data_IF_954058795975
#
_entry.id   IF_954058795975
#
_cell.length_a   1.000
_cell.length_b   1.000
_cell.length_c   1.000
_cell.angle_alpha   90.00
_cell.angle_beta   90.00
_cell.angle_gamma   90.00
#
_symmetry.space_group_name_H-M   'P 1'
#
loop_
_entity.id
_entity.type
_entity.pdbx_description
1 polymer ?
#
# COMPACT_ATOMS: atom_id res chain seq x y z
N UNK A 1 -2.75 -20.06 -11.05
CA UNK A 1 -4.16 -19.55 -10.30
C UNK A 1 -3.37 -18.21 -9.04
N UNK A 2 -4.54 -17.20 -9.52
CA UNK A 2 -4.10 -16.05 -8.84
C UNK A 2 -4.88 -16.09 -7.50
N UNK A 3 -4.41 -16.01 -6.49
CA UNK A 3 -4.72 -15.59 -4.79
C UNK A 3 -5.62 -14.61 -4.67
N UNK A 4 -6.75 -14.41 -4.74
CA UNK A 4 -7.49 -12.84 -3.89
C UNK A 4 -6.86 -13.10 -2.66
N UNK A 5 -5.70 -12.17 -2.53
CA UNK A 5 -5.70 -11.54 -1.28
C UNK A 5 -6.64 -10.70 -0.83
N UNK A 6 -6.97 -10.99 0.72
CA UNK A 6 -8.62 -10.36 0.90
C UNK A 6 -7.51 -9.06 1.97
N UNK A 7 -6.77 -8.49 1.52
CA UNK A 7 -6.53 -6.96 2.21
C UNK A 7 -7.17 -6.15 1.61
N UNK A 8 -8.69 -6.75 2.40
CA UNK A 8 -9.92 -5.31 2.11
C UNK A 8 -9.62 -3.94 1.80
N UNK A 9 -9.57 -3.89 1.40
CA UNK A 9 -9.22 -2.05 0.59
C UNK A 9 -10.68 -2.08 1.03
N UNK A 10 -11.44 -1.33 1.80
CA UNK A 10 -12.98 -0.55 1.81
C UNK A 10 -12.77 0.74 0.39
N UNK A 11 -13.07 0.07 -0.67
CA UNK A 11 -13.81 0.73 -2.08
C UNK A 11 -15.29 0.66 -1.55
N UNK A 12 -15.34 1.82 -1.28
CA UNK A 12 -16.82 2.34 -1.70
C UNK A 12 -17.60 2.21 -2.74
N UNK A 13 -18.77 1.69 -3.05
CA UNK A 13 -19.70 2.13 -4.21
C UNK A 13 -20.13 3.48 -3.50
N UNK A 14 -19.77 4.21 -4.77
CA UNK A 14 -20.93 5.55 -4.52
C UNK A 14 -21.95 5.79 -4.77
N UNK A 15 -23.09 6.41 -3.32
CA UNK A 15 -24.59 6.44 -3.67
C UNK A 15 -24.12 7.79 -2.91
N UNK A 16 -24.11 8.79 -3.69
CA UNK A 16 -24.76 10.35 -3.83
C UNK A 16 -26.10 10.16 -2.26
N UNK A 17 -25.62 10.87 -1.38
CA UNK A 17 -27.52 11.05 -0.46
C UNK A 17 -26.77 12.61 0.02
N UNK A 18 -27.99 13.21 0.04
CA UNK A 18 -27.66 14.97 0.05
C UNK A 18 -28.27 14.63 1.09
N UNK A 19 -27.98 15.11 2.67
CA UNK A 19 -28.45 15.26 3.83
C UNK A 19 -27.15 15.51 5.10
N UNK A 20 -27.01 16.75 5.21
CA UNK A 20 -26.11 17.25 6.48
C UNK A 20 -25.96 15.92 7.63
N UNK A 21 -24.92 16.07 8.16
CA UNK A 21 -24.58 15.01 9.51
C UNK A 21 -25.53 15.33 10.30
N UNK A 22 -26.81 14.57 10.65
CA UNK A 22 -27.63 14.53 11.78
C UNK A 22 -27.11 13.55 12.82
N UNK A 23 -27.42 13.32 13.92
CA UNK A 23 -27.11 11.93 15.16
C UNK A 23 -27.38 10.64 14.49
N UNK A 24 -27.29 10.66 13.77
CA UNK A 24 -27.91 8.86 12.60
C UNK A 24 -26.76 8.40 11.92
N UNK A 25 -25.58 9.25 12.09
CA UNK A 25 -24.11 9.27 11.18
C UNK A 25 -23.40 8.28 12.25
N UNK A 26 -23.44 8.48 13.99
CA UNK A 26 -22.73 7.05 14.66
C UNK A 26 -23.40 5.92 14.54
N UNK A 27 -24.45 5.81 13.79
CA UNK A 27 -25.45 3.94 14.01
C UNK A 27 -24.87 3.32 12.96
N UNK A 28 -24.50 3.97 11.73
CA UNK A 28 -24.22 3.52 10.66
C UNK A 28 -22.60 2.72 10.46
N UNK A 29 -22.00 3.19 11.76
CA UNK A 29 -20.40 2.52 11.33
C UNK A 29 -20.69 1.02 12.45
N UNK A 30 -21.58 1.34 13.02
CA UNK A 30 -21.52 0.06 14.36
C UNK A 30 -22.06 -1.05 13.98
N UNK A 31 -23.01 -0.90 12.90
CA UNK A 31 -23.03 -2.32 12.22
C UNK A 31 -22.49 -3.43 11.95
N UNK A 32 -21.61 -2.76 10.47
CA UNK A 32 -20.45 -3.35 10.05
C UNK A 32 -19.47 -4.06 10.91
N UNK A 33 -19.18 -3.54 12.16
CA UNK A 33 -17.61 -4.34 12.96
C UNK A 33 -18.46 -5.01 14.04
N UNK A 34 -19.69 -5.01 13.76
CA UNK A 34 -20.38 -6.40 14.71
C UNK A 34 -20.44 -7.42 14.22
N UNK A 35 -21.00 -7.30 12.53
CA UNK A 35 -20.84 -8.37 11.49
C UNK A 35 -19.26 -9.19 11.54
N UNK A 36 -18.61 -7.89 11.55
CA UNK A 36 -17.42 -8.16 11.19
C UNK A 36 -16.23 -9.25 12.70
N UNK A 37 -16.89 -8.95 13.81
CA UNK A 37 -16.19 -9.52 14.94
C UNK A 37 -16.78 -10.66 15.21
N UNK A 38 -18.16 -11.29 14.88
CA UNK A 38 -18.60 -12.71 14.95
C UNK A 38 -18.45 -13.21 13.90
N UNK A 39 -18.11 -12.93 12.70
CA UNK A 39 -17.17 -13.20 11.68
C UNK A 39 -15.86 -13.92 12.27
N UNK A 40 -15.13 -12.76 13.06
CA UNK A 40 -13.62 -13.46 13.36
C UNK A 40 -13.63 -14.44 14.35
N UNK A 41 -14.91 -14.18 14.97
CA UNK A 41 -14.97 -15.34 16.47
C UNK A 41 -14.96 -16.37 15.63
N UNK A 42 -15.86 -16.66 14.80
CA UNK A 42 -16.24 -17.74 14.18
C UNK A 42 -15.08 -18.36 13.70
N UNK A 43 -14.47 -17.59 12.81
CA UNK A 43 -13.12 -18.06 12.26
C UNK A 43 -11.75 -18.55 13.33
N UNK A 44 -11.77 -17.61 14.24
CA UNK A 44 -10.79 -18.06 14.95
C UNK A 44 -11.40 -19.32 16.57
N UNK A 45 -12.53 -19.32 16.76
CA UNK A 45 -12.92 -20.35 17.39
C UNK A 45 -12.69 -21.98 16.20
N UNK A 46 -12.30 -22.03 15.01
CA UNK A 46 -12.20 -22.84 14.10
C UNK A 46 -10.83 -23.21 13.93
N UNK A 47 -10.10 -22.33 14.75
CA UNK A 47 -9.07 -22.79 14.19
C UNK A 47 -8.25 -23.90 14.90
N UNK A 48 -7.23 -24.87 14.03
CA UNK A 48 -7.14 -26.15 14.36
C UNK A 48 -5.97 -26.45 14.28
N UNK A 49 -5.00 -25.01 15.01
CA UNK A 49 -3.20 -25.22 15.68
C UNK A 49 -3.38 -24.04 16.95
N UNK A 50 -2.80 -24.09 17.86
CA UNK A 50 -2.61 -22.85 18.76
C UNK A 50 -1.82 -21.84 17.98
N UNK A 51 -2.77 -20.69 18.30
CA UNK A 51 -1.94 -19.63 18.06
C UNK A 51 -1.29 -18.84 18.98
N UNK A 52 -0.35 -18.08 18.97
CA UNK A 52 0.78 -17.32 19.81
C UNK A 52 0.53 -16.38 19.71
N UNK A 53 0.88 -15.22 21.16
CA UNK A 53 0.80 -14.45 21.46
C UNK A 53 1.48 -13.69 22.53
N UNK A 54 1.72 -12.45 23.01
CA UNK A 54 2.68 -12.19 24.15
C UNK A 54 2.03 -12.81 25.48
N UNK A 55 2.70 -13.39 25.99
CA UNK A 55 2.51 -13.89 27.83
C UNK A 55 3.10 -12.99 28.46
N UNK A 56 4.00 -12.43 28.67
CA UNK A 56 5.20 -11.69 29.41
C UNK A 56 5.79 -10.72 28.70
N UNK A 57 6.29 -9.46 28.97
CA UNK A 57 7.23 -8.62 28.80
C UNK A 57 6.52 -7.21 28.48
N UNK A 58 7.76 -6.42 27.84
CA UNK A 58 7.10 -5.00 27.87
C UNK A 58 5.96 -4.30 27.32
N UNK A 59 5.03 -5.24 26.60
CA UNK A 59 3.96 -5.14 25.63
C UNK A 59 3.22 -5.66 26.27
N UNK A 60 2.43 -5.98 27.47
CA UNK A 60 1.35 -6.84 27.80
C UNK A 60 0.28 -6.28 27.63
N UNK A 61 0.10 -4.93 26.74
CA UNK A 61 -1.51 -4.20 27.28
C UNK A 61 -1.50 -3.85 25.63
N UNK A 62 -2.95 -3.60 25.61
CA UNK A 62 -3.43 -3.02 24.18
C UNK A 62 -3.71 -4.60 23.06
N UNK A 63 -3.81 -5.64 23.59
CA UNK A 63 -4.02 -6.45 22.73
C UNK A 63 -5.34 -6.59 21.63
N UNK A 64 -4.86 -7.15 20.08
CA UNK A 64 -5.57 -6.91 19.39
C UNK A 64 -5.25 -7.87 18.19
N UNK A 65 -6.29 -8.28 18.06
CA UNK A 65 -6.73 -9.05 16.92
C UNK A 65 -6.33 -8.52 15.48
N UNK A 66 -4.79 -8.17 14.82
CA UNK A 66 -4.70 -7.26 13.61
C UNK A 66 -4.82 -8.12 12.36
N UNK A 67 -4.87 -9.44 12.47
CA UNK A 67 -5.15 -9.61 11.04
C UNK A 67 -5.31 -11.12 10.85
N UNK A 68 -5.53 -12.09 10.03
CA UNK A 68 -5.96 -13.27 9.84
C UNK A 68 -6.21 -13.29 8.36
N UNK A 69 -5.45 -14.85 7.73
CA UNK A 69 -6.13 -15.02 6.56
C UNK A 69 -7.01 -16.58 6.43
N UNK A 70 -7.52 -16.67 5.37
CA UNK A 70 -8.32 -17.99 5.00
C UNK A 70 -7.85 -18.30 3.66
N UNK A 71 -7.84 -19.96 3.12
CA UNK A 71 -7.31 -20.55 2.13
C UNK A 71 -8.21 -21.54 2.09
N UNK A 72 -8.93 -21.94 1.04
CA UNK A 72 -9.84 -23.09 0.86
C UNK A 72 -10.87 -22.83 2.03
N UNK A 73 -11.17 -21.97 2.63
CA UNK A 73 -12.00 -21.58 4.03
C UNK A 73 -11.15 -22.12 5.06
N UNK A 74 -10.11 -22.50 5.24
CA UNK A 74 -9.41 -22.36 6.28
C UNK A 74 -8.31 -21.87 6.88
N UNK A 75 -7.97 -21.66 7.76
CA UNK A 75 -7.23 -20.46 8.68
C UNK A 75 -6.20 -20.97 7.91
N UNK A 76 -4.97 -20.30 7.43
CA UNK A 76 -4.10 -20.37 7.12
C UNK A 76 -2.58 -19.11 8.35
N UNK A 77 -2.95 -18.29 8.25
CA UNK A 77 -1.91 -17.58 9.58
C UNK A 77 -3.31 -16.73 10.64
N UNK A 78 -2.50 -16.16 11.65
CA UNK A 78 -3.20 -15.18 12.53
C UNK A 78 -2.15 -14.30 13.07
N UNK A 79 -2.29 -13.45 13.19
CA UNK A 79 -1.78 -11.89 14.03
C UNK A 79 -2.22 -11.60 14.59
N UNK A 80 -1.86 -11.37 16.14
CA UNK A 80 -1.93 -10.85 17.27
C UNK A 80 -1.03 -9.51 17.15
N UNK A 81 -1.72 -8.36 17.85
CA UNK A 81 -0.28 -7.36 18.47
C UNK A 81 -0.71 -7.20 20.11
N UNK A 82 0.35 -6.78 20.53
CA UNK A 82 0.80 -6.40 22.00
C UNK A 82 1.39 -5.36 22.08
N UNK A 83 1.35 -4.00 22.99
CA UNK A 83 1.65 -2.83 22.62
C UNK A 83 0.95 -1.44 22.95
N UNK A 84 1.73 -0.89 22.52
CA UNK A 84 1.40 0.76 22.07
C UNK A 84 1.39 0.99 20.52
N UNK A 85 0.35 0.48 19.76
CA UNK A 85 0.19 0.72 18.49
C UNK A 85 0.28 2.21 18.38
N UNK A 86 0.31 3.45 19.16
CA UNK A 86 0.55 4.67 18.91
C UNK A 86 1.42 4.95 19.00
N UNK A 87 2.59 4.48 19.37
CA UNK A 87 4.01 4.87 19.93
C UNK A 87 5.04 4.75 18.07
N UNK A 88 5.79 5.64 18.23
CA UNK A 88 7.03 5.80 17.49
C UNK A 88 7.89 4.74 18.00
N UNK A 89 7.73 4.83 19.35
CA UNK A 89 9.47 4.12 19.94
C UNK A 89 9.17 2.63 20.43
N UNK A 90 7.63 2.59 20.86
CA UNK A 90 7.26 1.11 20.93
C UNK A 90 6.42 1.39 22.70
N UNK A 91 7.10 0.07 23.23
CA UNK A 91 7.02 -1.30 23.15
C UNK A 91 5.56 -1.50 22.21
N UNK A 92 5.63 -2.42 21.20
CA UNK A 92 4.91 -3.02 20.26
C UNK A 92 5.55 -3.95 19.66
N UNK A 93 4.67 -5.16 20.08
CA UNK A 93 4.93 -6.52 19.31
C UNK A 93 3.96 -7.19 18.22
N UNK A 94 3.88 -7.46 17.13
CA UNK A 94 3.32 -8.12 16.66
C UNK A 94 3.60 -9.50 16.68
N UNK A 95 2.87 -11.18 16.46
CA UNK A 95 2.80 -12.04 16.56
C UNK A 95 2.06 -12.98 15.22
N UNK A 96 2.71 -13.76 14.12
CA UNK A 96 1.85 -14.05 13.55
C UNK A 96 2.47 -15.38 13.82
N UNK A 97 1.13 -16.08 13.63
CA UNK A 97 1.15 -17.71 13.56
C UNK A 97 0.73 -18.10 12.73
N UNK A 98 1.47 -18.90 11.86
CA UNK A 98 1.15 -19.56 10.84
C UNK A 98 0.82 -20.97 10.94
N UNK A 99 -0.15 -21.54 10.18
CA UNK A 99 -1.08 -23.06 10.18
C UNK A 99 0.74 -24.34 10.19
N UNK A 100 0.80 -25.55 10.56
CA UNK A 100 1.92 -26.17 10.00
C UNK A 100 1.85 -26.68 8.43
N UNK A 101 3.08 -26.22 7.72
CA UNK A 101 3.25 -26.99 6.87
C UNK A 101 2.75 -25.42 5.95
N UNK A 102 2.79 -24.47 6.25
CA UNK A 102 2.78 -22.98 5.40
C UNK A 102 3.64 -22.66 4.25
N UNK A 103 4.81 -22.97 4.87
CA UNK A 103 6.47 -22.90 4.23
C UNK A 103 6.53 -23.33 2.64
N UNK A 104 5.35 -24.73 2.89
CA UNK A 104 5.06 -25.49 1.66
C UNK A 104 4.57 -25.31 0.61
N UNK A 105 3.23 -24.79 1.20
CA UNK A 105 2.22 -23.83 -0.35
C UNK A 105 2.17 -22.92 0.01
N UNK A 106 2.85 -21.95 0.48
CA UNK A 106 2.63 -20.48 0.72
C UNK A 106 4.20 -19.83 0.66
N UNK A 107 5.11 -18.77 -0.08
CA UNK A 107 6.11 -17.99 0.02
C UNK A 107 5.67 -16.73 1.38
N UNK A 108 6.41 -17.35 2.47
CA UNK A 108 6.52 -16.74 3.73
C UNK A 108 6.90 -15.24 3.56
N UNK A 109 6.58 -13.92 3.87
CA UNK A 109 7.04 -12.91 4.20
C UNK A 109 8.69 -12.67 4.25
N UNK A 110 9.46 -12.54 3.97
CA UNK A 110 10.91 -12.02 4.37
C UNK A 110 10.60 -11.01 5.46
N UNK A 111 12.36 -11.19 6.62
CA UNK A 111 12.02 -10.82 7.80
C UNK A 111 12.58 -9.10 7.33
N UNK A 112 13.05 -9.06 6.08
CA UNK A 112 12.94 -7.59 5.73
C UNK A 112 11.80 -6.59 5.78
N UNK A 113 10.89 -7.92 4.99
CA UNK A 113 9.76 -6.96 4.15
C UNK A 113 8.51 -7.39 5.38
N UNK A 114 8.84 -7.98 6.89
CA UNK A 114 8.29 -7.50 8.22
C UNK A 114 8.11 -6.36 8.62
N UNK A 115 10.07 -6.10 8.86
CA UNK A 115 10.28 -4.74 9.27
C UNK A 115 9.94 -3.72 8.30
N UNK A 116 9.78 -3.72 7.13
CA UNK A 116 8.93 -2.81 6.13
C UNK A 116 7.95 -2.11 6.71
N UNK A 117 6.56 -3.33 6.51
CA UNK A 117 5.29 -3.58 7.36
C UNK A 117 5.49 -2.28 8.65
N UNK A 118 6.30 -2.58 9.70
CA UNK A 118 5.91 -2.21 10.91
C UNK A 118 6.37 -0.85 10.61
N UNK A 119 7.59 -0.36 9.79
CA UNK A 119 7.40 1.01 9.37
C UNK A 119 6.74 1.61 8.60
N UNK A 120 5.48 1.33 7.78
CA UNK A 120 4.93 1.34 6.90
C UNK A 120 3.85 1.94 7.89
N UNK A 121 3.60 1.16 8.80
CA UNK A 121 2.69 1.36 9.82
C UNK A 121 2.78 2.52 10.90
N UNK A 122 3.79 2.84 10.95
CA UNK A 122 4.49 4.45 11.31
C UNK A 122 4.83 5.42 10.57
N UNK A 123 4.61 5.11 9.12
CA UNK A 123 4.48 6.34 8.36
C UNK A 123 3.31 6.23 8.25
N UNK A 124 2.68 5.57 7.66
CA UNK A 124 0.67 5.67 7.51
C UNK A 124 -0.35 6.33 8.60
N UNK A 125 0.50 5.66 10.15
CA UNK A 125 -0.71 6.39 11.08
C UNK A 125 0.16 7.65 11.91
N UNK A 126 0.99 7.89 11.68
CA UNK A 126 2.16 9.00 12.58
C UNK A 126 2.21 9.91 11.78
N UNK A 127 2.53 9.98 10.66
CA UNK A 127 3.03 10.51 9.36
C UNK A 127 4.92 10.95 9.60
N UNK A 128 5.52 9.58 9.74
CA UNK A 128 6.66 9.77 10.49
C UNK A 128 7.46 8.90 9.42
N UNK A 129 7.95 9.58 8.47
CA UNK A 129 8.77 8.85 7.95
C UNK A 129 10.63 8.50 8.34
N UNK A 130 10.58 6.97 8.91
CA UNK A 130 11.92 7.21 9.51
C UNK A 130 12.72 6.61 8.25
N UNK A 131 12.40 7.15 7.28
CA UNK A 131 13.70 6.58 6.00
C UNK A 131 13.69 5.59 5.42
N UNK A 132 14.58 4.91 4.46
CA UNK A 132 14.82 3.44 4.22
C UNK A 132 16.49 3.42 4.89
N UNK A 133 16.33 2.63 5.84
CA UNK A 133 17.21 2.19 6.52
C UNK A 133 18.43 0.97 6.02
N UNK A 134 19.56 1.44 5.49
CA UNK A 134 20.59 0.19 5.29
C UNK A 134 20.08 -1.13 6.25
N UNK A 135 19.22 -2.11 5.95
CA UNK A 135 18.97 -3.05 7.04
C UNK A 135 19.66 -3.39 7.19
N UNK A 136 20.73 -3.61 8.54
CA UNK A 136 21.89 -5.01 8.80
C UNK A 136 21.19 -5.86 9.07
N UNK A 137 21.53 -6.86 7.75
CA UNK A 137 21.14 -8.60 8.02
C UNK A 137 21.81 -8.84 9.73
N UNK A 138 21.70 -8.47 10.93
CA UNK A 138 22.52 -9.37 11.81
C UNK A 138 21.43 -10.95 11.97
N UNK A 139 22.03 -11.69 11.62
CA UNK A 139 21.73 -13.24 11.90
C UNK A 139 22.42 -13.53 12.83
N UNK A 140 21.39 -13.00 14.19
CA UNK A 140 21.85 -13.43 15.57
C UNK A 140 21.16 -14.49 15.86
N UNK A 141 21.66 -15.65 16.61
CA UNK A 141 20.98 -16.40 17.35
C UNK A 141 20.63 -16.10 18.26
N UNK A 142 19.70 -14.88 18.45
CA UNK A 142 18.69 -14.94 20.02
C UNK A 142 18.34 -16.05 20.01
N UNK A 143 17.31 -15.72 21.39
CA UNK A 143 16.12 -16.68 22.06
C UNK A 143 15.19 -15.85 22.52
N UNK A 144 14.28 -16.23 21.96
CA UNK A 144 12.59 -16.05 22.82
C UNK A 144 11.83 -17.04 23.57
N UNK A 145 11.76 -16.76 24.53
CA UNK A 145 11.34 -17.50 25.55
C UNK A 145 9.76 -18.03 25.26
N UNK A 146 9.26 -19.03 25.00
CA UNK A 146 7.96 -19.59 24.68
C UNK A 146 7.44 -20.59 25.41
N UNK A 147 6.22 -20.06 25.98
CA UNK A 147 5.80 -21.67 27.02
C UNK A 147 6.89 -21.50 28.43
N UNK A 148 7.51 -20.81 28.70
CA UNK A 148 8.73 -21.38 29.42
C UNK A 148 10.23 -21.16 28.64
N UNK A 149 10.00 -22.04 27.63
CA UNK A 149 11.56 -22.49 26.92
C UNK A 149 12.05 -21.55 25.83
N UNK A 150 13.05 -21.30 25.94
CA UNK A 150 14.19 -21.23 25.53
C UNK A 150 13.91 -21.24 23.41
N UNK A 151 13.49 -20.63 22.82
CA UNK A 151 13.74 -21.16 21.54
C UNK A 151 14.36 -19.98 20.39
N UNK A 152 15.32 -20.85 19.72
CA UNK A 152 15.80 -20.46 18.80
C UNK A 152 15.48 -19.57 17.61
N UNK A 153 15.62 -17.95 17.51
CA UNK A 153 14.95 -17.53 16.14
C UNK A 153 15.89 -16.48 15.30
N UNK A 154 15.53 -16.81 13.95
CA UNK A 154 16.22 -16.06 13.24
C UNK A 154 16.17 -14.73 13.06
N UNK A 155 16.76 -13.60 13.43
CA UNK A 155 16.27 -11.75 13.67
C UNK A 155 16.80 -11.50 12.11
N UNK A 156 16.52 -10.43 11.59
CA UNK A 156 16.56 -9.01 11.37
C UNK A 156 16.25 -8.01 12.00
N UNK A 157 17.18 -7.13 12.17
CA UNK A 157 17.19 -5.97 13.43
C UNK A 157 17.65 -4.48 12.16
N UNK A 158 17.06 -3.79 12.17
CA UNK A 158 16.97 -2.24 11.93
C UNK A 158 17.30 -1.58 12.87
N UNK A 159 18.53 -0.68 12.79
CA UNK A 159 18.59 0.35 13.30
C UNK A 159 18.46 1.61 12.64
N UNK A 160 17.63 2.95 13.44
CA UNK A 160 18.34 3.92 12.61
C UNK A 160 19.41 4.43 12.47
N UNK A 161 19.81 5.42 11.07
CA UNK A 161 20.91 5.93 11.03
C UNK A 161 21.39 6.81 12.21
N UNK A 162 22.58 6.96 12.79
CA UNK A 162 22.37 7.48 14.27
C UNK A 162 22.97 9.17 13.73
N UNK A 163 22.92 9.72 12.70
CA UNK A 163 23.04 11.35 12.58
C UNK A 163 21.47 11.67 12.24
N UNK A 164 20.52 11.09 12.34
CA UNK A 164 19.03 11.66 12.69
C UNK A 164 18.61 12.00 13.84
N UNK A 165 18.23 12.76 14.41
CA UNK A 165 18.25 13.14 16.07
C UNK A 165 17.89 11.80 16.66
N UNK A 166 18.58 11.64 17.93
CA UNK A 166 18.70 9.84 18.30
C UNK A 166 17.41 9.89 19.52
N UNK A 167 16.36 10.36 19.18
CA UNK A 167 15.37 10.30 19.75
C UNK A 167 13.98 9.49 19.35
N UNK A 168 14.02 9.61 18.11
CA UNK A 168 13.15 9.55 17.05
C UNK A 168 12.36 8.66 16.97
N UNK A 169 12.80 7.56 17.05
CA UNK A 169 13.09 6.07 16.42
C UNK A 169 13.86 4.68 17.59
N UNK A 170 12.81 4.07 17.80
CA UNK A 170 13.36 2.81 18.48
C UNK A 170 13.79 1.95 17.61
N UNK A 171 14.55 1.01 17.82
CA UNK A 171 15.02 0.05 17.20
C UNK A 171 13.61 -1.21 16.57
N UNK A 172 13.61 -1.68 15.23
CA UNK A 172 12.98 -2.43 14.69
C UNK A 172 13.47 -3.65 14.62
N UNK A 173 12.50 -4.60 14.77
CA UNK A 173 13.51 -6.33 14.27
C UNK A 173 12.08 -7.21 14.15
N UNK A 174 12.74 -7.97 13.38
CA UNK A 174 11.33 -9.03 12.84
C UNK A 174 12.31 -10.38 13.19
N UNK A 175 11.55 -11.34 13.92
CA UNK A 175 12.03 -12.58 13.96
C UNK A 175 11.80 -13.88 13.71
N UNK A 176 11.77 -14.89 12.73
CA UNK A 176 11.48 -16.29 12.72
C UNK A 176 11.81 -17.41 13.87
N UNK A 177 11.11 -18.23 14.21
CA UNK A 177 11.17 -19.40 14.75
C UNK A 177 10.18 -20.65 14.27
N UNK A 178 10.34 -21.60 14.92
CA UNK A 178 10.08 -22.95 15.31
C UNK A 178 9.27 -23.16 16.28
N UNK A 179 7.88 -23.68 16.20
CA UNK A 179 7.08 -23.56 17.98
C UNK A 179 6.64 -25.26 17.51
N UNK A 180 6.47 -26.17 17.89
CA UNK A 180 5.46 -27.43 17.66
C UNK A 180 5.34 -27.48 16.52
N UNK A 181 6.09 -27.44 15.57
CA UNK A 181 5.93 -27.86 13.59
C UNK A 181 5.45 -26.66 13.13
N UNK A 182 5.05 -25.34 14.05
CA UNK A 182 4.43 -24.11 13.36
C UNK A 182 5.41 -23.05 13.36
N UNK A 183 5.28 -22.41 12.14
CA UNK A 183 5.93 -21.00 11.70
C UNK A 183 5.68 -19.64 12.67
N UNK A 184 6.57 -19.56 13.68
CA UNK A 184 5.80 -18.23 14.19
C UNK A 184 6.61 -17.01 13.63
N UNK A 185 6.37 -15.77 12.76
CA UNK A 185 6.57 -15.07 12.48
C UNK A 185 6.31 -13.45 14.03
N UNK A 186 7.36 -12.83 14.22
CA UNK A 186 7.22 -11.73 15.37
C UNK A 186 8.20 -10.41 14.78
N UNK A 187 7.33 -9.49 15.11
CA UNK A 187 7.73 -8.42 14.77
C UNK A 187 8.12 -7.18 16.03
N UNK A 188 9.17 -6.66 16.88
CA UNK A 188 8.77 -5.93 17.79
C UNK A 188 10.08 -4.90 17.19
N UNK A 189 9.14 -3.81 18.13
CA UNK A 189 9.75 -2.73 18.21
C UNK A 189 9.87 -1.52 19.70
N UNK A 190 10.72 -1.31 19.85
CA UNK A 190 11.43 -0.46 21.27
C UNK A 190 11.30 -1.44 22.65
N UNK A 191 11.19 -2.76 21.84
CA UNK A 191 11.63 -3.96 22.90
C UNK A 191 13.09 -4.97 21.95
N UNK A 192 13.41 -5.75 23.10
CA UNK A 192 14.32 -6.47 22.75
C UNK A 192 13.73 -7.85 22.17
N UNK A 193 14.38 -8.75 21.06
CA UNK A 193 14.06 -10.42 21.44
C UNK A 193 13.75 -11.21 22.28
N UNK A 194 15.26 -10.80 23.05
CA UNK A 194 15.18 -12.01 24.72
C UNK A 194 14.14 -11.29 25.59
N UNK A 195 13.78 -10.43 25.41
CA UNK A 195 12.49 -9.24 26.35
C UNK A 195 10.81 -9.14 26.20
N UNK A 196 10.91 -10.85 25.02
CA UNK A 196 9.62 -10.94 24.48
C UNK A 196 9.36 -12.48 25.46
N UNK A 197 8.14 -12.96 25.81
CA UNK A 197 7.58 -14.24 26.33
C UNK A 197 6.27 -14.51 25.43
N UNK A 198 6.61 -15.66 24.53
CA UNK A 198 5.24 -16.25 23.64
C UNK A 198 4.56 -17.28 24.39
N UNK A 199 3.15 -16.81 24.40
CA UNK A 199 2.51 -18.22 24.92
C UNK A 199 1.36 -18.31 23.89
N UNK A 200 0.57 -19.92 24.27
CA UNK A 200 -0.76 -20.28 23.26
C UNK A 200 -1.52 -19.48 24.21
N UNK A 201 -2.10 -18.86 22.65
CA UNK A 201 -3.46 -18.22 23.57
C UNK A 201 -4.56 -19.30 23.63
N UNK A 202 -5.50 -19.40 25.39
CA UNK A 202 -6.34 -20.11 25.31
C UNK A 202 -7.91 -19.55 24.97
N UNK A 203 -8.28 -17.88 25.26
CA UNK A 203 -8.97 -17.27 24.90
C UNK A 203 -8.46 -16.46 23.96
N UNK A 204 -9.69 -15.94 23.23
CA UNK A 204 -9.32 -14.39 21.83
C UNK A 204 -10.47 -13.23 22.22
N UNK A 205 -11.33 -13.74 23.15
CA UNK A 205 -12.53 -12.41 23.20
C UNK A 205 -11.72 -10.94 23.93
N UNK A 206 -10.42 -11.15 24.62
CA UNK A 206 -9.30 -10.30 24.65
C UNK A 206 -8.82 -9.11 23.50
N UNK A 207 -8.61 -10.58 22.08
CA UNK A 207 -7.56 -9.81 21.67
C UNK A 207 -8.76 -9.31 20.02
N UNK A 208 -10.27 -10.09 20.18
CA UNK A 208 -11.51 -9.71 19.53
C UNK A 208 -11.52 -7.99 19.73
N UNK A 209 -11.82 -7.76 21.19
CA UNK A 209 -12.03 -6.57 22.10
C UNK A 209 -11.53 -5.43 21.42
N UNK A 210 -10.07 -5.59 21.53
CA UNK A 210 -9.13 -4.74 20.89
C UNK A 210 -8.48 -4.48 19.61
N UNK A 211 -9.54 -5.40 18.85
CA UNK A 211 -9.65 -5.12 17.55
C UNK A 211 -10.66 -4.33 17.28
N UNK A 212 -11.56 -4.69 18.17
CA UNK A 212 -12.73 -4.00 17.52
C UNK A 212 -12.37 -2.10 17.74
N UNK A 213 -12.02 -2.18 19.30
CA UNK A 213 -11.55 -0.90 19.87
C UNK A 213 -10.48 0.01 18.70
N UNK A 214 -9.48 -1.27 18.19
CA UNK A 214 -8.32 -0.15 16.86
C UNK A 214 -9.04 0.38 15.89
N UNK A 215 -10.50 -1.11 15.68
CA UNK A 215 -10.83 -0.41 14.27
C UNK A 215 -11.97 0.96 14.48
N UNK A 216 -12.49 1.14 15.85
CA UNK A 216 -12.97 2.14 16.31
C UNK A 216 -12.21 3.80 16.45
N UNK A 217 -10.81 3.13 16.55
CA UNK A 217 -9.89 4.28 16.75
C UNK A 217 -9.82 5.04 15.50
N UNK A 218 -9.63 3.96 14.95
CA UNK A 218 -9.02 4.05 12.85
C UNK A 218 -10.89 4.77 12.42
N UNK A 219 -11.00 4.58 12.35
CA UNK A 219 -12.86 5.10 12.08
C UNK A 219 -13.01 6.12 12.35
N UNK A 220 -12.45 6.88 14.19
CA UNK A 220 -12.38 8.30 14.46
C UNK A 220 -11.70 8.72 13.65
N UNK A 221 -10.70 8.44 13.40
CA UNK A 221 -9.13 9.28 12.92
C UNK A 221 -9.73 9.52 11.84
N UNK A 222 -10.30 8.63 10.54
CA UNK A 222 -10.67 8.85 9.51
C UNK A 222 -11.68 10.07 9.50
N UNK A 223 -12.54 9.47 10.02
CA UNK A 223 -13.92 10.57 9.97
C UNK A 223 -13.84 11.70 10.24
N UNK A 224 -12.32 12.34 11.22
CA UNK A 224 -11.71 13.51 11.18
C UNK A 224 -11.39 14.24 10.09
N UNK A 225 -10.99 13.40 8.85
CA UNK A 225 -9.96 13.71 7.99
C UNK A 225 -11.40 14.56 6.76
N UNK A 226 -10.52 15.50 6.19
CA UNK A 226 -11.26 16.61 5.35
C UNK A 226 -11.05 15.48 3.95
N UNK A 227 -12.16 15.53 3.08
CA UNK A 227 -12.12 14.63 1.77
C UNK A 227 -10.97 15.61 0.68
N UNK A 228 -10.35 15.24 0.34
CA UNK A 228 -9.29 15.80 -0.43
C UNK A 228 -9.86 17.02 -1.58
N UNK A 229 -11.19 16.60 -1.96
CA UNK A 229 -11.90 17.23 -3.18
C UNK A 229 -12.50 18.61 -2.17
N UNK A 230 -12.84 18.36 -1.14
CA UNK A 230 -13.47 19.48 -0.09
C UNK A 230 -11.80 20.42 0.49
N UNK A 231 -11.01 20.22 0.27
CA UNK A 231 -10.05 20.81 1.43
C UNK A 231 -9.70 21.94 0.17
N UNK A 232 -9.42 23.24 0.53
CA UNK A 232 -8.76 24.42 -0.15
C UNK A 232 -6.91 23.85 -0.21
N UNK A 233 -7.14 23.64 -1.51
CA UNK A 233 -5.81 23.41 -2.30
C UNK A 233 -4.73 24.49 -2.67
N UNK A 234 -3.61 24.99 -2.32
CA UNK A 234 -2.76 25.83 -3.05
C UNK A 234 -3.05 25.93 -4.79
N UNK A 235 -3.25 27.39 -4.71
CA UNK A 235 -3.52 27.95 -6.43
C UNK A 235 -1.84 27.11 -7.48
N UNK A 236 -2.76 26.67 -8.22
CA UNK A 236 -1.88 25.90 -9.63
C UNK A 236 -1.86 26.98 -10.46
N UNK A 237 -0.51 27.24 -10.87
CA UNK A 237 -0.78 28.16 -12.28
C UNK A 237 -0.28 27.55 -13.79
N UNK A 238 -0.51 28.00 -14.63
CA UNK A 238 -0.01 27.11 -15.66
C UNK A 238 -0.56 25.12 -16.17
N UNK A 239 0.44 24.95 -16.32
CA UNK A 239 0.34 22.97 -16.53
C UNK A 239 1.40 22.58 -15.59
N UNK A 240 1.86 23.38 -14.76
CA UNK A 240 2.37 22.72 -13.23
C UNK A 240 1.33 21.23 -12.72
N UNK A 241 0.80 21.61 -12.49
CA UNK A 241 -0.21 20.28 -11.60
C UNK A 241 -0.08 19.12 -12.38
N UNK A 242 -0.09 18.65 -14.21
CA UNK A 242 -0.09 18.21 -14.91
C UNK A 242 1.09 17.52 -14.94
N UNK A 243 2.41 18.34 -14.98
CA UNK A 243 3.72 17.69 -15.04
C UNK A 243 4.07 17.02 -13.47
N UNK A 244 3.56 17.53 -12.57
CA UNK A 244 3.11 16.69 -11.00
C UNK A 244 3.00 15.20 -10.70
N UNK A 245 1.88 15.42 -11.64
CA UNK A 245 0.97 13.94 -11.25
C UNK A 245 1.81 12.95 -12.73
N UNK A 246 1.99 13.43 -13.56
CA UNK A 246 2.95 12.51 -14.36
C UNK A 246 4.11 12.34 -13.97
N UNK A 247 4.65 12.86 -13.67
CA UNK A 247 6.36 12.66 -12.99
C UNK A 247 5.83 11.60 -11.77
N UNK A 248 5.17 11.95 -10.72
CA UNK A 248 5.19 10.90 -9.64
C UNK A 248 4.58 9.95 -10.33
N UNK A 249 3.26 9.49 -11.24
CA UNK A 249 2.75 8.31 -11.26
C UNK A 249 4.36 7.29 -12.23
N UNK A 250 4.88 8.45 -13.10
CA UNK A 250 5.78 7.52 -13.96
C UNK A 250 7.18 6.90 -12.56
N UNK A 251 7.04 7.85 -11.99
CA UNK A 251 8.07 7.12 -10.67
C UNK A 251 7.75 6.31 -9.48
N UNK A 252 6.23 6.35 -9.51
CA UNK A 252 5.78 5.29 -8.94
C UNK A 252 5.96 3.87 -9.39
N UNK A 253 5.01 3.93 -10.90
CA UNK A 253 5.90 2.85 -11.67
C UNK A 253 6.99 2.18 -12.00
N UNK A 254 7.66 3.55 -12.04
CA UNK A 254 9.37 2.82 -12.20
C UNK A 254 10.08 1.88 -10.70
N UNK A 255 9.32 2.34 -9.36
CA UNK A 255 9.66 2.02 -8.35
C UNK A 255 9.01 0.68 -8.45
N UNK A 256 7.65 0.39 -8.42
CA UNK A 256 7.43 -0.70 -8.26
C UNK A 256 7.44 -2.22 -9.02
N UNK A 257 8.20 -1.59 -10.56
CA UNK A 257 8.59 -2.67 -11.41
C UNK A 257 10.04 -2.93 -10.78
N UNK A 258 10.90 -1.93 -10.37
CA UNK A 258 12.33 -2.61 -10.02
C UNK A 258 12.01 -3.08 -8.76
N UNK A 259 11.46 -3.51 -8.23
CA UNK A 259 11.14 -4.19 -6.36
C UNK A 259 11.07 -5.50 -7.55
N UNK A 260 9.61 -5.64 -8.18
CA UNK A 260 9.28 -6.28 -8.91
C UNK A 260 10.51 -7.44 -9.69
N UNK A 261 11.27 -6.79 -10.34
CA UNK A 261 12.62 -7.16 -11.19
C UNK A 261 13.52 -8.19 -10.12
N UNK A 262 12.93 -7.36 -9.03
CA UNK A 262 14.01 -7.76 -7.63
C UNK A 262 13.52 -9.21 -7.17
N UNK A 263 12.42 -9.51 -7.16
CA UNK A 263 11.69 -10.10 -6.36
C UNK A 263 11.20 -10.60 -5.39
N UNK A 264 10.95 -8.82 -5.16
CA UNK A 264 10.09 -8.15 -3.74
C UNK A 264 9.26 -8.07 -4.21
N UNK A 265 8.44 -7.90 -3.12
CA UNK A 265 7.03 -7.15 -2.94
C UNK A 265 6.76 -6.18 -3.32
N UNK A 266 5.77 -5.84 -4.52
CA UNK A 266 5.84 -4.37 -4.48
C UNK A 266 5.09 -3.59 -3.73
N UNK A 267 5.33 -2.96 -3.52
CA UNK A 267 4.95 -1.37 -2.60
C UNK A 267 5.79 -0.43 -3.12
N UNK A 268 4.58 0.74 -3.11
CA UNK A 268 5.41 2.31 -3.43
C UNK A 268 6.79 2.61 -2.36
N UNK A 269 7.06 3.87 -2.19
CA UNK A 269 7.96 4.32 -1.73
C UNK A 269 7.21 5.06 -1.10
N UNK A 270 7.51 5.40 0.51
CA UNK A 270 6.76 6.12 1.81
C UNK A 270 6.76 7.39 0.91
N UNK A 271 7.84 8.29 0.79
CA UNK A 271 7.78 9.52 -0.03
C UNK A 271 6.49 9.67 -1.13
N UNK A 272 6.06 8.40 -1.59
CA UNK A 272 4.95 8.66 -2.78
C UNK A 272 3.63 8.48 -2.11
N UNK A 273 3.86 7.80 -0.57
CA UNK A 273 2.62 6.93 -0.32
C UNK A 273 1.54 8.60 0.51
N UNK A 274 0.91 8.80 1.06
CA UNK A 274 0.01 9.20 1.65
C UNK A 274 -0.91 9.94 0.65
N UNK A 275 -1.23 10.89 1.42
CA UNK A 275 -2.58 12.11 0.66
C UNK A 275 -2.29 12.76 -0.55
N UNK A 276 -0.69 13.02 -0.51
CA UNK A 276 0.27 14.01 -1.44
C UNK A 276 -0.01 13.64 -3.03
N UNK A 277 -0.29 12.22 -3.15
CA UNK A 277 -0.70 11.84 -4.48
C UNK A 277 -1.93 12.11 -4.51
N UNK A 278 -2.74 11.87 -3.76
CA UNK A 278 -4.09 12.25 -3.83
C UNK A 278 -4.32 13.96 -4.05
N UNK A 279 -3.48 14.64 -3.45
CA UNK A 279 -3.52 15.97 -3.86
C UNK A 279 -3.09 16.26 -5.36
N UNK A 280 -2.06 15.85 -5.50
CA UNK A 280 -1.76 16.04 -6.73
C UNK A 280 -2.59 15.85 -7.58
N UNK A 281 -3.18 14.91 -8.00
CA UNK A 281 -4.41 14.74 -8.74
C UNK A 281 -5.35 15.09 -8.48
N UNK A 282 -5.65 15.63 -7.58
CA UNK A 282 -6.89 16.96 -7.42
C UNK A 282 -6.84 18.30 -7.84
N UNK A 283 -5.67 18.39 -7.50
CA UNK A 283 -4.93 19.28 -8.33
C UNK A 283 -4.89 19.92 -9.70
N UNK A 284 -4.38 18.93 -10.59
CA UNK A 284 -4.26 18.91 -11.92
C UNK A 284 -6.04 18.18 -12.21
N UNK A 285 -6.64 17.87 -11.61
CA UNK A 285 -8.35 17.72 -12.10
C UNK A 285 -8.66 19.04 -12.12
N UNK A 286 -8.51 20.05 -11.02
CA UNK A 286 -9.53 21.44 -10.96
C UNK A 286 -8.41 22.22 -12.12
N UNK A 287 -7.27 21.50 -12.23
CA UNK A 287 -6.31 22.30 -13.16
C UNK A 287 -7.28 22.39 -14.27
N UNK A 288 -7.41 20.99 -14.86
CA UNK A 288 -8.08 20.43 -16.07
C UNK A 288 -9.10 21.30 -15.94
N UNK A 289 -9.92 21.03 -15.34
CA UNK A 289 -11.54 21.77 -15.10
C UNK A 289 -11.46 23.10 -15.73
N UNK A 290 -10.25 24.03 -15.04
CA UNK A 290 -10.67 25.57 -15.21
C UNK A 290 -9.69 25.63 -16.78
N UNK A 291 -8.65 24.80 -17.23
CA UNK A 291 -8.47 25.34 -18.47
C UNK A 291 -9.13 24.67 -19.91
N UNK A 292 -10.09 23.72 -19.48
CA UNK A 292 -10.44 22.97 -20.76
C UNK A 292 -11.97 23.55 -20.83
N UNK A 293 -12.43 23.90 -19.35
CA UNK A 293 -14.10 24.27 -19.22
C UNK A 293 -14.50 22.71 -19.36
N UNK A 294 -13.91 21.86 -18.70
CA UNK A 294 -14.86 20.38 -18.94
C UNK A 294 -15.38 20.59 -17.13
N UNK A 295 -16.58 19.07 -17.04
CA UNK A 295 -16.66 18.81 -15.92
C UNK A 295 -15.82 17.83 -14.95
N UNK A 296 -16.07 17.85 -13.65
CA UNK A 296 -15.41 17.14 -12.69
C UNK A 296 -14.87 15.74 -13.46
N UNK A 297 -16.22 14.98 -14.01
CA UNK A 297 -16.09 13.65 -14.76
C UNK A 297 -15.08 13.39 -15.49
N UNK A 298 -15.37 14.33 -17.30
CA UNK A 298 -14.46 14.64 -18.17
C UNK A 298 -12.79 15.06 -17.80
N UNK A 299 -12.66 16.18 -16.56
CA UNK A 299 -11.27 16.10 -16.24
C UNK A 299 -10.28 15.00 -15.54
N UNK A 300 -11.24 14.43 -15.12
CA UNK A 300 -11.14 13.01 -14.13
C UNK A 300 -10.23 12.15 -15.14
N UNK A 301 -11.17 11.79 -15.92
CA UNK A 301 -11.00 11.26 -17.58
C UNK A 301 -10.10 11.73 -18.39
N UNK A 302 -10.16 12.83 -18.41
CA UNK A 302 -8.70 12.94 -19.11
C UNK A 302 -7.58 13.04 -18.32
N UNK A 303 -6.93 13.54 -17.21
CA UNK A 303 -6.31 13.84 -16.38
C UNK A 303 -5.46 11.85 -16.66
N UNK A 304 -6.49 11.12 -16.21
CA UNK A 304 -6.70 9.48 -16.12
C UNK A 304 -6.24 8.82 -17.62
N UNK A 305 -6.66 9.19 -18.68
CA UNK A 305 -6.30 9.07 -20.09
C UNK A 305 -4.39 9.63 -20.68
N UNK A 306 -4.41 10.61 -19.89
CA UNK A 306 -2.69 11.26 -20.02
C UNK A 306 -2.14 10.70 -19.08
N UNK A 307 -1.99 10.15 -17.81
CA UNK A 307 -1.07 9.59 -16.73
C UNK A 307 -1.24 8.05 -17.62
N UNK A 308 -2.67 7.12 -18.07
CA UNK A 308 -1.79 6.12 -18.33
C UNK A 308 -0.95 6.40 -19.58
N UNK A 309 -1.43 6.94 -20.47
CA UNK A 309 -1.08 7.31 -22.26
C UNK A 309 1.06 7.11 -21.62
N UNK A 310 0.93 7.89 -20.82
CA UNK A 310 2.73 8.53 -20.45
C UNK A 310 3.08 7.07 -19.78
N UNK A 311 2.71 6.52 -18.50
CA UNK A 311 2.85 5.74 -17.73
C UNK A 311 3.19 4.35 -18.98
N UNK A 312 2.44 4.14 -19.90
CA UNK A 312 2.63 3.07 -20.73
C UNK A 312 3.57 3.37 -21.83
N UNK A 313 4.00 4.59 -22.23
CA UNK A 313 5.14 5.02 -23.08
C UNK A 313 6.28 4.65 -21.95
N UNK A 314 6.07 5.16 -20.44
CA UNK A 314 7.73 4.97 -19.92
C UNK A 314 8.23 3.47 -19.68
N UNK A 315 6.66 2.60 -20.39
CA UNK A 315 7.29 1.16 -19.71
C UNK A 315 7.98 0.41 -21.24
N UNK A 316 7.34 1.15 -22.43
CA UNK A 316 8.02 0.66 -23.82
C UNK A 316 8.89 1.35 -24.29
N UNK A 317 9.32 2.19 -23.61
CA UNK A 317 10.84 3.86 -24.08
C UNK A 317 11.51 4.35 -23.23
N UNK A 318 12.88 3.44 -23.45
CA UNK A 318 14.09 4.18 -22.36
C UNK A 318 14.28 5.79 -22.49
N UNK A 319 13.65 6.15 -23.13
CA UNK A 319 13.91 7.47 -23.93
C UNK A 319 13.08 8.29 -22.84
N UNK A 320 11.73 8.46 -22.44
CA UNK A 320 10.75 9.52 -21.82
C UNK A 320 11.32 9.60 -20.89
N UNK A 321 12.24 9.22 -19.80
CA UNK A 321 12.28 9.66 -18.56
C UNK A 321 13.80 10.39 -18.53
N UNK A 322 13.74 11.70 -17.77
CA UNK A 322 15.42 12.02 -17.95
C UNK A 322 15.63 12.84 -18.87
N UNK A 323 15.20 12.79 -20.34
CA UNK A 323 15.58 12.93 -21.31
C UNK A 323 15.41 14.29 -21.99
N UNK A 324 15.44 15.10 -22.53
CA UNK A 324 14.63 16.43 -23.09
C UNK A 324 13.87 16.09 -24.30
N UNK A 325 13.67 14.95 -24.71
CA UNK A 325 12.88 14.08 -25.49
C UNK A 325 11.55 13.49 -24.65
N UNK A 326 12.16 13.39 -23.62
CA UNK A 326 10.82 13.20 -22.63
C UNK A 326 9.94 14.15 -22.20
N UNK A 327 10.79 15.24 -21.99
CA UNK A 327 10.08 16.23 -21.30
C UNK A 327 9.03 17.04 -22.28
N UNK A 328 9.69 17.08 -23.42
CA UNK A 328 9.08 17.44 -25.31
C UNK A 328 7.49 16.47 -25.50
N UNK A 329 7.82 15.36 -24.73
CA UNK A 329 6.65 14.46 -24.75
C UNK A 329 5.63 14.75 -24.27
N UNK A 330 5.84 14.75 -23.22
CA UNK A 330 5.16 15.23 -21.71
C UNK A 330 4.38 16.54 -21.90
N UNK A 331 5.09 17.72 -22.49
CA UNK A 331 4.71 18.90 -22.97
C UNK A 331 3.93 18.64 -24.19
N UNK A 332 3.76 17.66 -24.73
CA UNK A 332 2.89 18.09 -26.37
C UNK A 332 1.72 16.94 -25.73
N UNK A 333 1.43 15.98 -24.98
CA UNK A 333 0.52 15.09 -24.29
C UNK A 333 -0.34 16.22 -23.96
N UNK A 334 0.36 17.11 -22.43
CA UNK A 334 -0.49 18.21 -22.01
C UNK A 334 -1.38 18.92 -22.72
N UNK A 335 -0.39 19.27 -23.80
CA UNK A 335 -1.10 20.63 -24.86
C UNK A 335 -2.43 19.95 -25.47
N UNK A 336 -2.39 18.57 -26.31
CA UNK A 336 -3.23 17.79 -26.48
C UNK A 336 -4.31 17.55 -25.72
N UNK A 337 -3.95 17.66 -24.74
CA UNK A 337 -5.10 17.25 -23.62
C UNK A 337 -5.88 18.18 -23.35
N UNK A 338 -4.93 19.82 -23.16
CA UNK A 338 -5.54 20.20 -21.75
C UNK A 338 -6.24 21.29 -23.12
N UNK A 339 -5.55 21.22 -24.48
CA UNK A 339 -6.34 23.08 -24.98
C UNK A 339 -6.98 21.80 -26.48
N UNK A 340 -6.72 20.36 -27.21
CA UNK A 340 -6.79 19.91 -28.02
C UNK A 340 -6.01 20.45 -29.06
N UNK A 341 -4.58 21.41 -28.90
CA UNK A 341 -3.43 21.64 -29.77
C UNK A 341 -3.49 20.55 -31.11
N UNK A 342 -2.73 21.39 -32.10
CA UNK A 342 -2.23 20.60 -32.95
C UNK A 342 -0.95 20.27 -32.70
N UNK A 343 -0.67 19.35 -31.76
CA UNK A 343 1.05 19.18 -31.60
C UNK A 343 2.06 18.51 -32.69
N UNK A 344 3.08 17.96 -32.90
CA UNK A 344 3.96 17.81 -33.79
C UNK A 344 3.72 16.53 -33.86
N UNK A 345 3.22 15.35 -32.32
CA UNK A 345 2.95 14.39 -32.03
C UNK A 345 1.27 13.76 -32.24
N UNK A 346 0.53 14.79 -32.62
CA UNK A 346 -0.70 14.18 -33.07
C UNK A 346 -0.97 12.66 -33.88
N UNK A 347 -0.02 12.54 -34.68
CA UNK A 347 -0.50 10.86 -35.02
C UNK A 347 -0.34 10.00 -33.44
N UNK A 348 0.59 10.33 -32.74
CA UNK A 348 0.51 9.60 -31.49
C UNK A 348 -0.56 9.62 -30.81
N UNK A 349 -0.91 10.73 -30.77
CA UNK A 349 -1.78 11.48 -29.40
C UNK A 349 -3.31 10.79 -30.17
N UNK A 350 -3.70 10.79 -31.91
CA UNK A 350 -4.85 9.96 -32.33
C UNK A 350 -4.59 8.36 -31.91
N UNK A 351 -3.43 7.68 -32.35
CA UNK A 351 -3.17 6.55 -31.99
C UNK A 351 -3.89 5.80 -30.82
N UNK A 352 -3.06 6.80 -29.34
CA UNK A 352 -3.28 6.32 -28.03
C UNK A 352 -5.14 6.87 -27.46
N UNK A 353 -5.88 7.45 -28.55
CA UNK A 353 -7.02 7.94 -28.24
C UNK A 353 -7.97 6.64 -28.60
N UNK A 354 -7.53 5.94 -29.67
CA UNK A 354 -8.31 4.63 -30.34
C UNK A 354 -7.86 3.44 -29.38
N UNK A 355 -6.55 3.50 -29.00
CA UNK A 355 -6.25 1.98 -27.54
C UNK A 355 -7.27 2.43 -26.49
N UNK A 356 -7.46 3.19 -26.45
CA UNK A 356 -7.91 3.76 -24.82
C UNK A 356 -9.18 3.62 -25.06
N UNK A 357 -9.88 4.25 -26.45
CA UNK A 357 -11.96 3.82 -26.29
C UNK A 357 -12.23 2.02 -26.31
N UNK A 358 -11.28 1.30 -27.21
CA UNK A 358 -11.13 0.09 -27.43
C UNK A 358 -10.33 -1.21 -26.24
N UNK A 359 -11.22 -0.63 -24.95
CA UNK A 359 -10.38 -1.71 -23.94
C UNK A 359 -11.20 -2.91 -24.26
N UNK A 360 -10.53 -4.33 -24.78
CA UNK A 360 -11.17 -5.52 -25.20
C UNK A 360 -11.94 -6.18 -24.11
N UNK A 361 -12.86 -6.76 -24.77
CA UNK A 361 -12.92 -7.92 -23.59
C UNK A 361 -12.28 -9.04 -24.16
N UNK A 362 -12.14 -10.15 -22.82
CA UNK A 362 -10.88 -10.99 -23.31
C UNK A 362 -11.07 -12.25 -23.94
N UNK A 363 -11.04 -11.65 -25.36
CA UNK A 363 -10.70 -12.51 -26.70
C UNK A 363 -9.41 -12.62 -27.24
N UNK A 364 -8.69 -13.84 -28.07
CA UNK A 364 -7.94 -13.45 -28.52
C UNK A 364 -7.61 -13.02 -29.65
N UNK A 365 -8.67 -12.57 -30.71
CA UNK A 365 -8.60 -11.81 -31.67
C UNK A 365 -8.54 -10.24 -31.16
N UNK A 366 -9.41 -10.02 -30.13
CA UNK A 366 -8.93 -8.75 -29.38
C UNK A 366 -7.80 -8.22 -28.93
N UNK A 367 -7.09 -10.15 -28.58
CA UNK A 367 -5.17 -9.02 -28.10
C UNK A 367 -4.31 -9.07 -29.28
N UNK A 368 -4.74 -9.25 -30.20
CA UNK A 368 -4.09 -9.53 -31.17
C UNK A 368 -4.26 -7.68 -32.02
N UNK A 369 -5.53 -7.36 -32.20
CA UNK A 369 -5.86 -5.87 -32.71
C UNK A 369 -5.31 -4.95 -31.53
N UNK A 370 -5.02 -5.21 -30.16
CA UNK A 370 -4.50 -4.51 -29.54
C UNK A 370 -2.95 -4.30 -29.34
N UNK A 371 -2.51 -5.39 -30.12
CA UNK A 371 -0.90 -5.75 -30.30
C UNK A 371 -0.76 -4.52 -31.58
N UNK A 372 -1.72 -4.43 -32.63
CA UNK A 372 -1.10 -3.78 -33.65
C UNK A 372 -1.36 -2.26 -32.96
N UNK A 373 -2.57 -2.16 -32.07
CA UNK A 373 -2.81 -0.81 -32.38
C UNK A 373 -1.87 0.12 -31.40
N UNK A 374 -1.01 -0.93 -30.40
CA UNK A 374 0.21 -0.42 -29.43
C UNK A 374 1.44 -0.33 -30.26
N UNK A 375 1.65 -0.84 -31.59
CA UNK A 375 2.43 -1.01 -32.74
C UNK A 375 2.34 0.27 -33.30
N UNK A 376 1.48 0.81 -33.82
CA UNK A 376 1.19 2.08 -34.40
C UNK A 376 1.63 3.26 -33.72
N UNK A 377 0.99 2.65 -32.07
CA UNK A 377 1.44 4.43 -31.02
C UNK A 377 2.80 4.58 -30.86
N UNK A 378 3.60 3.30 -30.72
CA UNK A 378 4.78 3.34 -30.41
C UNK A 378 5.86 4.23 -31.49
N UNK A 379 5.34 3.21 -32.69
CA UNK A 379 6.02 3.50 -33.92
C UNK A 379 5.79 5.24 -34.04
N UNK A 380 4.44 5.48 -33.97
CA UNK A 380 4.71 7.69 -34.19
C UNK A 380 4.97 8.00 -32.67
N UNK A 381 5.39 7.66 -31.76
CA UNK A 381 6.44 8.68 -30.83
C UNK A 381 7.70 8.23 -31.48
N UNK A 382 8.15 7.12 -32.16
CA UNK A 382 9.73 7.38 -32.27
C UNK A 382 9.44 7.74 -33.53
N UNK A 383 8.71 7.98 -34.71
CA UNK A 383 8.75 8.93 -35.94
C UNK A 383 8.69 10.61 -35.23
N UNK A 384 7.72 10.51 -34.51
CA UNK A 384 7.96 12.18 -33.65
C UNK A 384 9.42 12.73 -33.50
N UNK A 385 9.87 11.67 -32.37
CA UNK A 385 11.21 11.59 -31.71
C UNK A 385 12.12 12.01 -32.65
N UNK A 386 12.07 11.20 -33.82
CA UNK A 386 13.36 11.03 -34.79
C UNK A 386 13.09 12.68 -35.47
N UNK A 387 12.18 13.22 -35.97
CA UNK A 387 11.67 14.51 -36.83
C UNK A 387 11.97 15.46 -35.84
N UNK A 388 12.49 15.31 -34.81
CA UNK A 388 13.20 16.64 -33.45
C UNK A 388 14.65 16.53 -33.56
N UNK A 389 15.26 15.34 -33.79
CA UNK A 389 16.62 15.16 -33.85
C UNK A 389 17.38 15.64 -35.02
#
# INVERSE_FOLDING_TARGET
MRRRMVRENDGRPGERHDGGPGPAGRDRIVEPLVEQEEFSRRTLAAADFPVYGVAAGPALHGEALAAFETCGGELSWVEVQSGDWNSPVGPYVTVRTYRPGAELTEVLPELEDVVEDERDRIYEHLGIDEGDGPGRVRALREWITVDGEPCAVEVHEDRPVPDREPDAAGPVWAGRLRVGGLTVTVCGRGVAPGGVELGAIGDFERYLGGRTELLRELASRRARRIPVEERELPPVVGLEAHREVIAQSIAESAAIEAQVRVGRTPRLPRGLRGDACVVRWEAAVRQQMRLATETREEASAAVTSMVNHLNRLSQQTQWLIGTPAGEAAVEEVIRYTVFASEVASLPAQRAWERLWRERPGGGAEVREEQRLAEELWLEAWERWRAGRG
#
